data_IF_389866580989
#
_entry.id   IF_389866580989
#
_cell.length_a   1.000
_cell.length_b   1.000
_cell.length_c   1.000
_cell.angle_alpha   90.00
_cell.angle_beta   90.00
_cell.angle_gamma   90.00
#
_symmetry.space_group_name_H-M   'P 1'
#
loop_
_entity.id
_entity.type
_entity.pdbx_description
1 polymer ?
#
# COMPACT_ATOMS: atom_id res chain seq x y z
N UNK A 1 2.88 10.00 -14.21
CA UNK A 1 2.06 9.33 -13.71
C UNK A 1 2.73 8.24 -14.90
N UNK A 2 2.65 7.11 -13.65
CA UNK A 2 3.65 5.98 -14.06
C UNK A 2 2.46 4.59 -13.98
N UNK A 3 2.36 4.11 -14.85
CA UNK A 3 2.28 2.79 -15.43
C UNK A 3 2.19 1.39 -15.39
N UNK A 4 1.86 0.42 -14.61
CA UNK A 4 2.39 -0.58 -14.24
C UNK A 4 1.84 -1.46 -15.50
N UNK A 5 2.74 -2.60 -16.61
CA UNK A 5 2.07 -3.25 -17.34
C UNK A 5 2.13 -4.28 -17.10
N UNK A 6 1.03 -4.91 -17.35
CA UNK A 6 0.85 -6.13 -17.22
C UNK A 6 -0.19 -7.00 -18.37
N UNK A 7 0.43 -7.10 -19.66
CA UNK A 7 0.30 -7.35 -20.57
C UNK A 7 -1.38 -6.36 -21.22
N UNK A 8 -1.61 -7.47 -22.41
CA UNK A 8 -2.81 -6.67 -22.87
C UNK A 8 -4.17 -6.76 -22.40
N UNK A 9 -4.52 -7.17 -21.03
CA UNK A 9 -5.84 -7.77 -20.20
C UNK A 9 -6.58 -6.50 -20.06
N UNK A 10 -6.20 -5.31 -20.28
CA UNK A 10 -6.92 -4.18 -19.88
C UNK A 10 -6.72 -2.89 -20.68
N UNK A 11 -8.15 -1.69 -20.34
CA UNK A 11 -8.02 -0.73 -21.73
C UNK A 11 -6.69 0.29 -21.40
N UNK A 12 -6.09 0.35 -20.35
CA UNK A 12 -5.06 1.26 -19.61
C UNK A 12 -3.75 0.65 -20.25
N UNK A 13 -3.37 -0.70 -19.92
CA UNK A 13 -2.48 -1.46 -19.94
C UNK A 13 -2.13 -1.45 -21.95
N UNK A 14 -3.09 -1.86 -22.31
CA UNK A 14 -3.44 -1.87 -23.95
C UNK A 14 -2.64 -0.28 -24.53
N UNK A 15 -3.39 0.56 -23.72
CA UNK A 15 -2.97 1.93 -24.57
C UNK A 15 -1.85 2.38 -24.29
N UNK A 16 -1.16 1.96 -23.49
CA UNK A 16 0.21 2.51 -23.01
C UNK A 16 1.12 1.89 -23.50
N UNK A 17 1.16 0.24 -24.10
CA UNK A 17 1.75 -0.33 -24.87
C UNK A 17 1.87 -0.19 -26.34
N UNK A 18 0.79 1.19 -26.51
CA UNK A 18 0.54 1.35 -28.16
C UNK A 18 0.73 3.03 -28.49
N UNK A 19 1.14 3.78 -27.07
CA UNK A 19 0.83 5.09 -26.90
C UNK A 19 1.86 5.70 -27.75
N UNK A 20 1.90 6.51 -28.75
CA UNK A 20 2.64 7.49 -29.63
C UNK A 20 2.82 8.78 -29.29
N UNK A 21 3.92 9.51 -29.31
CA UNK A 21 3.84 11.21 -29.22
C UNK A 21 2.95 11.71 -30.41
N UNK A 22 1.81 12.34 -29.33
CA UNK A 22 0.87 13.23 -30.00
C UNK A 22 -0.57 12.13 -29.87
N UNK A 23 -0.50 11.52 -29.52
CA UNK A 23 -1.81 10.63 -28.39
C UNK A 23 -2.39 11.30 -27.42
N UNK A 24 -3.40 11.58 -27.54
CA UNK A 24 -3.79 12.12 -26.21
C UNK A 24 -4.72 11.67 -24.76
N UNK A 25 -4.49 11.65 -23.97
CA UNK A 25 -5.53 11.24 -22.78
C UNK A 25 -5.80 12.39 -21.93
N UNK A 26 -7.21 11.92 -21.20
CA UNK A 26 -7.81 13.06 -20.22
C UNK A 26 -6.95 12.36 -19.22
N UNK A 27 -7.41 12.92 -18.11
CA UNK A 27 -6.95 12.93 -16.36
C UNK A 27 -7.80 13.72 -15.86
N UNK A 28 -8.53 13.23 -15.05
CA UNK A 28 -9.58 13.58 -13.91
C UNK A 28 -8.69 13.25 -12.74
N UNK A 29 -8.25 14.48 -12.23
CA UNK A 29 -7.38 13.75 -10.91
C UNK A 29 -7.28 15.51 -10.09
N UNK A 30 -6.94 14.87 -8.67
CA UNK A 30 -6.43 15.99 -7.74
C UNK A 30 -5.83 17.43 -8.16
N UNK A 31 -6.33 18.53 -7.90
CA UNK A 31 -6.34 19.93 -8.22
C UNK A 31 -5.43 20.33 -6.76
N UNK A 32 -4.22 20.49 -7.34
CA UNK A 32 -2.93 21.01 -6.03
C UNK A 32 -3.50 22.91 -6.40
N UNK A 33 -4.31 23.42 -6.94
CA UNK A 33 -5.06 24.80 -6.90
C UNK A 33 -6.35 24.59 -6.10
N UNK A 34 -6.96 23.64 -5.57
CA UNK A 34 -7.85 23.25 -5.13
C UNK A 34 -7.75 23.52 -3.22
N UNK A 35 -8.69 24.63 -2.86
CA UNK A 35 -8.08 25.03 -1.22
C UNK A 35 -8.49 24.02 -0.41
N UNK A 36 -8.96 23.03 -0.87
CA UNK A 36 -9.76 22.14 0.12
C UNK A 36 -8.39 20.96 0.60
N UNK A 37 -9.58 19.61 0.93
CA UNK A 37 -8.29 18.54 1.66
C UNK A 37 -7.54 19.05 0.37
N UNK A 38 -5.77 18.92 0.56
CA UNK A 38 -4.19 19.00 -0.21
C UNK A 38 -3.80 17.42 -0.05
N UNK A 39 -4.13 16.64 0.86
CA UNK A 39 -3.13 15.41 1.20
C UNK A 39 -4.18 14.59 0.59
N UNK A 40 -3.18 13.29 0.17
CA UNK A 40 -3.64 12.29 -0.84
C UNK A 40 -4.46 11.17 0.57
N UNK A 41 -5.94 11.61 0.18
CA UNK A 41 -7.30 10.85 0.89
C UNK A 41 -6.93 9.57 1.47
N UNK A 42 -5.73 8.91 1.45
CA UNK A 42 -5.39 7.50 1.30
C UNK A 42 -4.43 7.62 2.01
N UNK A 43 -3.62 8.76 2.75
CA UNK A 43 -2.42 8.55 3.41
C UNK A 43 -2.55 9.45 4.98
N UNK A 44 -3.42 8.49 6.34
CA UNK A 44 -4.06 9.35 7.31
C UNK A 44 -2.89 9.25 8.56
N UNK A 45 -1.62 8.74 8.59
CA UNK A 45 -1.18 8.72 9.90
C UNK A 45 -1.12 9.73 10.43
N UNK A 46 -1.36 9.41 11.78
CA UNK A 46 -1.65 10.02 12.84
C UNK A 46 0.28 11.51 13.37
N UNK A 47 -0.26 12.18 13.70
CA UNK A 47 0.54 13.39 13.94
C UNK A 47 2.20 12.84 14.77
N UNK A 48 1.41 11.86 15.89
CA UNK A 48 2.24 11.75 16.47
C UNK A 48 3.42 9.73 16.26
N UNK A 49 2.75 9.57 14.72
CA UNK A 49 3.20 8.18 14.36
C UNK A 49 4.79 8.58 13.97
N UNK A 50 5.59 7.68 14.70
CA UNK A 50 7.24 7.12 14.94
C UNK A 50 7.61 5.80 14.52
N UNK A 51 6.57 5.51 14.31
CA UNK A 51 6.92 3.78 13.18
C UNK A 51 6.21 3.82 12.07
N UNK A 52 6.03 3.52 10.85
CA UNK A 52 4.83 3.49 9.97
C UNK A 52 5.90 1.99 9.02
N UNK A 53 4.95 1.57 8.91
CA UNK A 53 4.98 0.21 8.21
C UNK A 53 4.05 0.33 6.87
N UNK A 54 4.92 0.64 5.66
CA UNK A 54 4.56 0.36 4.14
C UNK A 54 4.78 -0.91 3.18
N UNK A 55 3.41 -1.00 3.01
CA UNK A 55 3.78 -2.42 1.87
C UNK A 55 2.89 -1.91 0.21
N UNK A 56 3.22 -2.91 -0.62
CA UNK A 56 2.72 -2.98 -1.57
C UNK A 56 3.21 -4.22 -2.91
N UNK A 57 2.37 -3.90 -3.88
CA UNK A 57 2.97 -4.78 -5.03
C UNK A 57 3.50 -3.46 -6.07
N UNK A 58 4.14 -4.00 -7.45
CA UNK A 58 4.06 -3.13 -8.71
C UNK A 58 3.70 -1.91 -8.52
N UNK A 59 2.37 -1.68 -8.33
CA UNK A 59 1.23 -0.55 -8.62
C UNK A 59 0.85 -0.02 -7.40
N UNK A 60 1.88 -0.20 -6.46
CA UNK A 60 1.73 0.76 -5.00
C UNK A 60 2.92 1.29 -4.87
N UNK A 61 3.83 1.46 -5.85
CA UNK A 61 5.10 1.84 -5.62
C UNK A 61 4.96 3.12 -6.03
N UNK A 62 4.72 3.98 -6.87
CA UNK A 62 4.43 5.16 -7.01
C UNK A 62 4.17 6.15 -5.62
N UNK A 63 2.81 5.65 -4.94
CA UNK A 63 2.36 6.07 -4.19
C UNK A 63 3.09 5.72 -2.55
N UNK A 64 3.84 4.76 -2.69
CA UNK A 64 4.35 4.57 -1.40
C UNK A 64 5.89 5.17 -1.42
N UNK A 65 6.35 5.37 -2.67
CA UNK A 65 7.39 6.24 -3.29
C UNK A 65 7.26 7.66 -2.63
N UNK A 66 5.91 8.49 -3.03
CA UNK A 66 5.58 9.92 -2.70
C UNK A 66 5.33 10.19 -1.18
N UNK A 67 4.58 9.06 -0.23
CA UNK A 67 4.78 8.48 0.99
C UNK A 67 5.87 8.86 1.63
N UNK A 68 7.17 7.95 1.61
CA UNK A 68 8.08 7.87 1.92
C UNK A 68 8.84 9.60 1.20
N UNK A 69 8.84 9.94 0.75
CA UNK A 69 9.94 11.15 0.14
C UNK A 69 8.92 12.46 1.14
N UNK A 70 7.94 11.86 1.38
CA UNK A 70 7.31 13.14 2.58
C UNK A 70 7.03 13.10 3.79
N UNK A 71 7.43 11.56 4.32
CA UNK A 71 7.81 11.80 5.86
C UNK A 71 8.58 12.58 6.25
N UNK A 72 8.05 12.77 8.29
CA UNK A 72 8.58 13.80 8.57
C UNK A 72 9.85 13.42 9.02
N UNK A 73 10.96 13.90 9.52
CA UNK A 73 12.43 13.68 10.02
C UNK A 73 12.09 12.37 11.43
N UNK A 74 12.89 11.59 11.55
CA UNK A 74 13.12 10.60 12.94
C UNK A 74 12.06 10.02 12.60
N UNK A 75 10.91 9.99 12.02
CA UNK A 75 9.95 8.60 11.33
C UNK A 75 10.62 7.38 11.19
N UNK A 76 10.86 6.22 12.11
CA UNK A 76 11.15 5.20 11.81
C UNK A 76 9.88 4.16 10.30
N UNK A 77 10.54 3.95 9.48
CA UNK A 77 9.81 3.33 8.24
C UNK A 77 10.22 2.06 7.70
N UNK A 78 9.80 1.02 8.21
CA UNK A 78 9.98 -0.36 7.08
C UNK A 78 9.02 -0.15 5.88
N UNK A 79 9.66 -0.63 5.02
CA UNK A 79 8.97 -0.50 3.47
C UNK A 79 8.96 -2.13 2.46
N UNK A 80 8.20 -2.39 2.31
CA UNK A 80 8.51 -3.80 1.53
C UNK A 80 7.63 -3.50 0.02
N UNK A 81 8.50 -3.79 -0.74
CA UNK A 81 7.65 -3.54 -2.18
C UNK A 81 8.10 -4.85 -3.15
N UNK A 82 6.80 -5.37 -3.65
CA UNK A 82 7.06 -6.93 -4.41
C UNK A 82 7.13 -5.77 -5.85
N UNK A 83 7.94 -6.65 -6.23
CA UNK A 83 7.79 -6.16 -7.83
C UNK A 83 8.52 -7.64 -8.93
N UNK A 84 8.03 -7.52 -9.91
CA UNK A 84 8.30 -8.69 -11.02
C UNK A 84 9.49 -9.04 -10.81
N UNK A 85 10.72 -7.96 -11.21
CA UNK A 85 12.17 -7.71 -11.84
C UNK A 85 12.72 -6.70 -11.17
N UNK A 86 14.19 -6.95 -10.93
CA UNK A 86 15.15 -6.43 -10.35
C UNK A 86 15.06 -4.83 -10.51
N UNK A 87 15.32 -4.52 -11.88
CA UNK A 87 14.80 -3.50 -12.78
C UNK A 87 13.59 -2.66 -12.63
N UNK A 88 12.38 -3.21 -11.93
CA UNK A 88 11.52 -2.46 -12.06
C UNK A 88 11.74 -1.71 -10.73
N UNK A 89 12.56 -1.81 -9.80
CA UNK A 89 12.59 -1.04 -8.84
C UNK A 89 13.06 0.59 -8.99
N UNK A 90 11.99 1.34 -8.33
CA UNK A 90 12.22 2.83 -8.19
C UNK A 90 13.62 3.62 -7.48
N UNK A 91 14.45 4.61 -8.10
CA UNK A 91 14.80 4.97 -6.90
C UNK A 91 14.55 5.64 -6.05
N UNK A 92 14.49 5.83 -4.46
CA UNK A 92 13.00 6.06 -3.50
C UNK A 92 14.28 6.79 -2.45
N UNK A 93 13.97 8.63 -2.32
CA UNK A 93 14.36 9.58 -1.72
C UNK A 93 14.43 8.64 -0.33
N UNK A 94 14.51 8.34 0.68
CA UNK A 94 14.61 7.65 1.69
C UNK A 94 15.27 8.34 2.96
N UNK A 95 14.91 8.80 4.34
CA UNK A 95 15.90 9.25 5.37
C UNK A 95 16.42 7.63 6.19
N UNK A 96 17.57 8.49 6.84
CA UNK A 96 18.24 7.27 7.83
C UNK A 96 17.50 5.77 8.48
N UNK A 97 16.45 6.55 8.80
CA UNK A 97 15.31 6.08 9.77
C UNK A 97 14.45 5.08 8.61
N UNK A 98 14.32 4.86 7.21
CA UNK A 98 13.74 4.21 6.48
C UNK A 98 14.45 3.29 6.14
N UNK A 99 14.12 2.08 6.10
CA UNK A 99 14.61 0.81 5.24
C UNK A 99 13.22 0.19 4.20
N UNK A 100 13.96 0.11 3.06
CA UNK A 100 13.39 -0.49 1.86
C UNK A 100 13.61 -1.39 1.21
N UNK A 101 13.03 -2.54 1.33
CA UNK A 101 13.13 -3.71 1.13
C UNK A 101 12.14 -3.90 -0.74
N UNK A 102 13.07 -4.30 -1.56
CA UNK A 102 12.28 -5.25 -2.65
C UNK A 102 12.48 -6.42 -2.94
N UNK A 103 11.43 -6.97 -3.01
CA UNK A 103 11.46 -8.30 -3.13
C UNK A 103 11.02 -8.83 -4.84
N UNK A 104 12.12 -9.30 -5.36
CA UNK A 104 12.23 -9.74 -6.79
C UNK A 104 11.38 -10.87 -6.87
N UNK A 105 10.15 -10.71 -7.47
CA UNK A 105 8.89 -11.96 -7.50
C UNK A 105 9.23 -12.51 -8.56
N UNK A 106 10.11 -12.19 -9.80
CA UNK A 106 10.17 -12.99 -10.86
C UNK A 106 8.69 -13.52 -11.43
N UNK A 107 8.64 -14.99 -11.16
CA UNK A 107 7.36 -15.58 -11.97
C UNK A 107 6.59 -16.56 -11.17
N UNK A 108 6.97 -15.59 -9.89
CA UNK A 108 5.67 -16.00 -8.55
C UNK A 108 4.76 -15.44 -8.16
N UNK A 109 3.87 -16.06 -7.91
CA UNK A 109 2.46 -15.72 -7.84
C UNK A 109 2.51 -14.66 -6.87
N UNK A 110 1.81 -13.08 -6.85
CA UNK A 110 1.71 -11.88 -5.79
C UNK A 110 1.75 -12.17 -4.97
N UNK A 111 2.14 -11.24 -3.63
CA UNK A 111 2.13 -11.54 -2.51
C UNK A 111 3.06 -12.98 -2.02
N UNK A 112 3.38 -14.17 -2.80
CA UNK A 112 4.19 -15.19 -2.57
C UNK A 112 5.37 -14.25 -1.68
N UNK A 113 6.04 -13.40 -1.61
CA UNK A 113 7.00 -13.12 -1.33
C UNK A 113 6.62 -11.81 -0.11
N UNK A 114 5.06 -11.33 -0.96
CA UNK A 114 4.83 -9.78 0.13
C UNK A 114 4.20 -10.45 1.10
N UNK A 115 3.72 -11.67 1.57
CA UNK A 115 3.07 -12.19 2.37
C UNK A 115 3.82 -12.34 4.20
N UNK A 116 4.83 -12.88 3.73
CA UNK A 116 5.32 -13.77 4.59
C UNK A 116 6.82 -12.67 5.22
N UNK A 117 6.97 -11.55 4.05
CA UNK A 117 7.88 -10.57 4.10
C UNK A 117 7.53 -9.46 5.75
N UNK A 118 6.05 -9.19 4.86
CA UNK A 118 4.88 -8.36 5.83
C UNK A 118 4.53 -9.22 7.33
N UNK A 119 4.51 -10.18 7.51
CA UNK A 119 3.95 -11.36 8.73
C UNK A 119 5.55 -11.06 9.05
N UNK A 120 6.82 -11.62 9.12
CA UNK A 120 8.08 -11.02 10.00
C UNK A 120 8.34 -10.26 10.34
N UNK A 121 7.83 -8.31 9.67
CA UNK A 121 7.81 -7.68 9.62
C UNK A 121 7.10 -6.89 10.53
N UNK A 122 5.91 -7.44 10.86
CA UNK A 122 4.75 -7.50 11.79
C UNK A 122 5.20 -8.34 13.19
N UNK A 123 5.63 -8.92 13.24
CA UNK A 123 5.56 -9.86 14.57
C UNK A 123 6.82 -8.94 15.58
N UNK A 124 7.94 -8.15 14.51
CA UNK A 124 8.56 -7.64 15.38
C UNK A 124 8.09 -6.43 15.76
N UNK A 125 7.08 -5.63 14.81
CA UNK A 125 6.83 -4.00 15.46
C UNK A 125 5.50 -4.67 16.57
N UNK A 126 5.34 -5.67 16.56
CA UNK A 126 3.88 -6.17 18.00
C UNK A 126 4.96 -6.53 18.93
N UNK A 127 6.18 -7.17 18.90
CA UNK A 127 7.36 -7.54 19.85
C UNK A 127 7.87 -5.65 20.65
N UNK A 128 7.78 -4.57 19.33
CA UNK A 128 8.34 -3.69 19.73
C UNK A 128 6.97 -2.21 20.76
N UNK A 129 6.23 -2.74 20.23
CA UNK A 129 4.48 -1.75 20.20
C UNK A 129 3.93 -2.03 21.59
N UNK A 130 4.16 -1.96 22.45
CA UNK A 130 2.97 -1.43 23.61
C UNK A 130 1.84 -0.75 22.92
N UNK A 131 2.39 -0.01 21.82
CA UNK A 131 1.71 1.11 21.12
C UNK A 131 0.46 0.84 20.06
N UNK A 132 0.72 -0.26 19.75
CA UNK A 132 -0.39 -1.04 18.55
C UNK A 132 -1.19 -1.60 19.24
N UNK A 133 -1.30 -1.80 20.49
CA UNK A 133 -2.71 -3.02 20.74
C UNK A 133 -3.78 -2.02 21.37
N UNK A 134 -4.63 -1.73 20.57
CA UNK A 134 -5.90 -1.43 20.77
C UNK A 134 -6.95 -2.71 20.48
N UNK A 135 -7.95 -2.78 21.43
CA UNK A 135 -8.59 -3.75 22.01
C UNK A 135 -9.05 -4.56 20.92
N UNK A 136 -8.57 -5.60 20.15
CA UNK A 136 -9.28 -5.96 18.89
C UNK A 136 -10.79 -6.01 18.78
N UNK A 137 -10.82 -5.58 17.43
CA UNK A 137 -11.76 -5.38 16.72
C UNK A 137 -12.33 -6.71 16.24
N UNK A 138 -13.67 -6.87 16.37
CA UNK A 138 -14.08 -8.16 15.37
C UNK A 138 -14.31 -7.41 13.85
N UNK A 139 -12.81 -8.15 13.23
CA UNK A 139 -13.00 -8.21 11.90
C UNK A 139 -14.76 -8.75 11.37
N UNK A 140 -15.77 -7.85 10.40
CA UNK A 140 -15.84 -8.60 9.08
C UNK A 140 -15.16 -9.57 8.22
N UNK A 141 -15.66 -10.32 8.14
CA UNK A 141 -15.24 -11.01 7.06
C UNK A 141 -15.15 -10.06 5.33
N UNK A 142 -14.48 -9.36 4.71
CA UNK A 142 -14.87 -8.86 3.21
C UNK A 142 -14.50 -9.82 2.30
N UNK A 143 -15.46 -9.78 1.27
CA UNK A 143 -15.90 -10.76 0.42
C UNK A 143 -15.07 -10.05 -0.38
N UNK A 144 -13.31 -9.89 -0.67
CA UNK A 144 -13.16 -9.38 -1.63
C UNK A 144 -13.43 -9.82 -3.25
N UNK A 145 -14.45 -10.90 -3.17
CA UNK A 145 -14.91 -11.43 -4.52
C UNK A 145 -16.11 -11.06 -5.14
N UNK A 146 -16.20 -9.82 -4.36
CA UNK A 146 -17.84 -8.91 -4.63
C UNK A 146 -17.87 -7.41 -3.96
N UNK A 147 -16.82 -7.34 -3.42
CA UNK A 147 -16.75 -6.10 -3.16
C UNK A 147 -15.34 -5.47 -2.93
N UNK A 148 -14.81 -4.05 -3.22
CA UNK A 148 -13.56 -3.28 -3.19
C UNK A 148 -13.07 -3.33 -1.97
N UNK A 149 -12.04 -3.93 -1.60
CA UNK A 149 -11.21 -3.88 -0.22
C UNK A 149 -10.46 -2.32 -0.23
N UNK A 150 -11.37 -1.13 0.22
CA UNK A 150 -10.69 0.04 0.06
C UNK A 150 -11.27 0.70 1.57
N UNK A 151 -10.93 0.31 2.51
CA UNK A 151 -10.81 0.48 3.85
C UNK A 151 -9.17 1.24 4.74
N UNK A 152 -10.06 2.77 5.04
CA UNK A 152 -9.01 3.94 5.42
C UNK A 152 -9.79 4.50 7.07
N UNK A 153 -8.94 4.31 7.97
CA UNK A 153 -9.53 4.86 9.22
C UNK A 153 -9.70 6.44 8.89
N UNK A 154 -11.19 6.50 9.61
CA UNK A 154 -12.03 7.54 9.75
C UNK A 154 -11.78 8.66 10.78
N UNK A 155 -10.98 8.10 12.19
CA UNK A 155 -10.38 8.76 13.13
C UNK A 155 -9.14 7.72 13.25
N UNK A 156 -7.98 8.32 13.47
CA UNK A 156 -7.18 7.72 13.26
C UNK A 156 -6.59 7.38 14.99
N UNK A 157 -7.00 6.42 15.45
CA UNK A 157 -5.86 5.73 17.51
C UNK A 157 -4.78 6.93 17.30
N UNK A 158 -4.93 7.72 18.13
CA UNK A 158 -3.50 8.45 19.05
C UNK A 158 -2.63 7.37 18.62
N UNK A 159 -1.57 7.37 18.66
CA UNK A 159 -0.72 6.37 18.68
C UNK A 159 1.15 6.40 18.09
N UNK A 160 1.82 5.57 18.21
CA UNK A 160 3.15 5.83 17.68
C UNK A 160 3.21 4.74 16.29
N UNK A 161 2.14 4.37 16.06
CA UNK A 161 2.22 2.85 14.40
C UNK A 161 1.08 3.81 13.89
N UNK A 162 1.56 3.45 12.54
CA UNK A 162 0.76 3.28 11.40
C UNK A 162 1.24 2.61 10.07
N UNK A 163 0.29 1.88 9.59
CA UNK A 163 0.46 0.98 8.39
C UNK A 163 -0.61 1.27 7.21
N UNK A 164 0.38 1.05 6.24
CA UNK A 164 -0.61 1.66 4.50
C UNK A 164 0.22 0.43 3.42
N UNK A 165 -1.51 -0.55 3.06
CA UNK A 165 -0.84 -1.53 2.85
C UNK A 165 -2.29 -1.33 1.40
N UNK A 166 -1.15 -1.58 0.04
CA UNK A 166 -1.73 -1.25 -1.25
C UNK A 166 -1.43 -2.36 -1.84
N UNK A 167 -2.46 -2.91 -2.79
CA UNK A 167 -1.86 -4.01 -3.95
C UNK A 167 -3.36 -4.52 -4.43
N UNK A 168 -2.56 -5.63 -5.14
CA UNK A 168 -3.77 -6.86 -5.30
C UNK A 168 -4.69 -7.42 -4.14
N UNK A 169 -5.99 -7.20 -4.45
CA UNK A 169 -6.73 -7.26 -3.13
C UNK A 169 -7.02 -8.58 -2.50
N UNK A 170 -6.67 -9.84 -2.88
CA UNK A 170 -6.42 -11.30 -2.47
C UNK A 170 -5.45 -10.71 -1.25
N UNK A 171 -3.91 -10.61 -1.97
CA UNK A 171 -3.06 -10.67 -0.97
C UNK A 171 -3.53 -9.45 0.35
N UNK A 172 -4.15 -8.32 -0.19
CA UNK A 172 -3.87 -7.25 0.75
C UNK A 172 -5.43 -7.51 1.54
N UNK A 173 -6.46 -8.36 1.53
CA UNK A 173 -7.58 -9.31 2.62
C UNK A 173 -6.16 -9.88 3.62
N UNK A 174 -5.41 -11.18 2.62
CA UNK A 174 -4.45 -11.76 3.69
C UNK A 174 -3.74 -11.26 4.60
N UNK A 175 -3.36 -10.04 4.24
CA UNK A 175 -2.23 -9.00 4.94
C UNK A 175 -3.72 -8.57 6.26
N UNK A 176 -4.91 -8.31 5.63
CA UNK A 176 -5.25 -7.21 6.56
C UNK A 176 -5.88 -8.39 7.79
N UNK A 177 -6.19 -9.65 7.32
CA UNK A 177 -6.67 -10.77 8.57
C UNK A 177 -5.50 -10.81 9.36
N UNK A 178 -4.06 -11.17 8.59
CA UNK A 178 -3.02 -11.14 9.87
C UNK A 178 -2.32 -9.85 10.72
N UNK A 179 -2.38 -8.35 10.31
CA UNK A 179 -1.96 -7.68 10.98
C UNK A 179 -3.11 -7.39 11.98
N UNK A 180 -4.56 -7.11 12.19
CA UNK A 180 -5.43 -7.28 12.76
C UNK A 180 -6.21 -8.17 13.69
N UNK A 181 -6.20 -9.61 13.14
CA UNK A 181 -6.80 -10.52 14.07
C UNK A 181 -5.68 -11.43 14.68
N UNK A 182 -4.61 -11.02 14.24
CA UNK A 182 -3.26 -12.40 14.37
C UNK A 182 -2.45 -11.29 15.18
N UNK A 183 -1.78 -10.49 14.36
CA UNK A 183 -1.16 -9.16 15.60
C UNK A 183 -1.79 -8.65 16.06
N UNK A 184 -3.36 -8.34 16.37
CA UNK A 184 -3.75 -7.76 17.35
C UNK A 184 -3.42 -5.97 17.04
N UNK A 185 -3.01 -5.64 15.60
CA UNK A 185 -2.79 -4.31 15.54
C UNK A 185 -4.45 -3.13 15.67
N UNK A 186 -4.08 -2.46 15.87
CA UNK A 186 -5.55 -1.77 16.12
C UNK A 186 -6.08 -0.95 14.47
N UNK A 187 -7.01 -1.20 14.07
CA UNK A 187 -8.14 -0.89 12.78
C UNK A 187 -7.60 0.37 12.70
N UNK A 188 -7.66 1.49 13.54
CA UNK A 188 -7.52 2.73 13.26
C UNK A 188 -6.31 2.98 13.35
N UNK A 189 -5.05 2.23 13.33
CA UNK A 189 -3.34 2.85 12.91
C UNK A 189 -2.77 1.67 11.95
N UNK A 190 -4.21 1.24 10.91
CA UNK A 190 -3.68 0.73 9.84
C UNK A 190 -5.12 1.26 8.36
N UNK A 191 -4.18 1.43 7.28
CA UNK A 191 -4.98 1.08 5.79
C UNK A 191 -4.96 0.39 4.40
N UNK A 192 -5.89 -0.44 4.49
CA UNK A 192 -5.68 -1.14 3.24
C UNK A 192 -6.20 -1.08 1.92
N UNK A 193 -5.81 -1.35 0.65
CA UNK A 193 -6.46 -0.44 -0.93
C UNK A 193 -6.28 -1.92 -1.30
N UNK A 194 -7.11 -2.42 -1.77
CA UNK A 194 -6.85 -3.35 -2.85
C UNK A 194 -7.38 -2.83 -4.18
N UNK A 195 -5.91 -2.45 -5.05
CA UNK A 195 -5.97 -1.87 -6.31
C UNK A 195 -6.61 -2.27 -7.56
N UNK A 196 -6.03 -3.55 -7.21
CA UNK A 196 -6.54 -4.44 -8.58
C UNK A 196 -6.86 -5.80 -7.97
N UNK A 197 -7.40 -6.86 -9.31
CA UNK A 197 -7.33 -8.21 -8.83
C UNK A 197 -7.34 -9.37 -9.38
N UNK A 198 -6.63 -10.15 -9.42
CA UNK A 198 -6.17 -11.33 -10.65
C UNK A 198 -7.05 -11.84 -11.40
N UNK A 199 -7.36 -12.11 -12.75
CA UNK A 199 -8.26 -11.99 -13.36
C UNK A 199 -9.89 -11.85 -13.30
N UNK A 200 -9.72 -9.93 -12.99
CA UNK A 200 -11.23 -9.35 -13.02
C UNK A 200 -10.55 -7.76 -13.50
N UNK A 201 -11.36 -7.39 -14.65
CA UNK A 201 -11.24 -5.59 -15.07
C UNK A 201 -11.80 -4.92 -14.46
N UNK A 202 -11.45 -3.83 -13.78
CA UNK A 202 -12.01 -3.23 -13.60
C UNK A 202 -13.39 -2.69 -14.02
N UNK A 203 -14.43 -2.79 -13.44
CA UNK A 203 -15.70 -2.64 -13.88
C UNK A 203 -16.19 -4.56 -13.85
N UNK A 204 -16.29 -5.78 -13.54
CA UNK A 204 -16.68 -6.96 -13.11
C UNK A 204 -16.94 -7.70 -11.99
#
# INVERSE_FOLDING_TARGET
MDFVLHGDTGPASTWVSRAREGDEIWIVGPNAAYPGIQDGLEWRAPAEATCVLLAGDETAVPAIRAIVEALPPGVRARVLLEVPAADDSLPIAAGPDVEITWLTRGHAPHGELLVPAVREVAARVAADADAARGGGSALEDVDVDTTILWEIPTDTAGGTFYAWLAGEAGVVKTLRRHLVQEVGVDRRAVAFMGYWRLGRSEGD
#
